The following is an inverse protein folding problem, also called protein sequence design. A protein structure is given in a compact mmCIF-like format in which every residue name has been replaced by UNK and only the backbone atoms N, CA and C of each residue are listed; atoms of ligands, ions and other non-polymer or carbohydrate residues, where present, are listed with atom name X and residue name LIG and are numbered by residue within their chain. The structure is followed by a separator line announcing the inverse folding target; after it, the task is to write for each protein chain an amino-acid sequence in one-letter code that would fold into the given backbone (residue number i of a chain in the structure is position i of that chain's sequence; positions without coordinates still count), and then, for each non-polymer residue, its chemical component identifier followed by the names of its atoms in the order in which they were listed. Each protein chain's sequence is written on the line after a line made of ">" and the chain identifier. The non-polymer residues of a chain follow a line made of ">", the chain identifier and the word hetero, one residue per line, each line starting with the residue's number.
data_IF_183885483966
#
_entry.id   IF_183885483966
#
_cell.length_a   1.000
_cell.length_b   1.000
_cell.length_c   1.000
_cell.angle_alpha   90.00
_cell.angle_beta   90.00
_cell.angle_gamma   90.00
#
_symmetry.space_group_name_H-M   'P 1'
#
loop_
_entity.id
_entity.type
_entity.pdbx_description
1 polymer ?
#
# COMPACT_ATOMS: atom_id res chain seq x y z
N UNK A 1 -25.63 3.33 -11.65
CA UNK A 1 -24.98 4.03 -10.97
C UNK A 1 -24.34 2.55 -10.19
N UNK A 2 -22.83 2.31 -10.22
CA UNK A 2 -22.16 1.21 -10.13
C UNK A 2 -22.52 0.92 -8.54
N UNK A 3 -22.39 0.00 -7.85
CA UNK A 3 -22.24 -0.19 -6.03
C UNK A 3 -20.86 0.21 -5.76
N UNK A 4 -21.20 0.79 -4.27
CA UNK A 4 -20.18 0.41 -3.05
C UNK A 4 -19.97 -0.82 -2.75
N UNK A 5 -19.03 -1.74 -2.83
CA UNK A 5 -19.06 -2.84 -2.29
C UNK A 5 -18.07 -2.90 -0.83
N UNK A 6 -18.48 -2.92 0.05
CA UNK A 6 -17.42 -2.97 1.38
C UNK A 6 -16.71 -4.91 1.29
N UNK A 7 -15.59 -5.11 0.71
CA UNK A 7 -15.09 -6.40 0.82
C UNK A 7 -13.73 -6.59 1.75
N UNK A 8 -14.06 -5.46 2.61
CA UNK A 8 -12.44 -6.08 3.72
C UNK A 8 -13.19 -5.21 4.69
N UNK A 9 -12.72 -5.59 5.89
CA UNK A 9 -12.98 -4.71 7.52
C UNK A 9 -12.06 -4.97 8.12
N UNK A 10 -11.47 -4.13 8.70
CA UNK A 10 -10.55 -4.19 10.15
C UNK A 10 -10.16 -2.84 11.15
N UNK A 11 -9.92 -3.02 12.07
CA UNK A 11 -10.00 -2.45 13.31
C UNK A 11 -8.53 -2.28 13.46
N UNK A 12 -7.67 -0.49 13.43
CA UNK A 12 -6.26 -0.65 13.76
C UNK A 12 -6.12 -0.73 15.57
N UNK A 13 -4.81 0.05 15.65
CA UNK A 13 -4.47 -0.68 17.30
C UNK A 13 -4.73 0.21 17.65
N UNK A 14 -4.83 1.62 17.72
CA UNK A 14 -5.98 2.88 17.79
C UNK A 14 -7.58 2.98 17.98
N UNK A 15 -8.06 1.80 17.48
CA UNK A 15 -9.30 2.08 17.36
C UNK A 15 -10.51 2.39 15.97
N UNK A 16 -9.42 2.93 15.24
CA UNK A 16 -10.25 3.19 13.92
C UNK A 16 -10.66 2.33 13.27
N UNK A 17 -11.71 2.58 12.45
CA UNK A 17 -12.01 1.59 11.59
C UNK A 17 -11.85 1.67 10.02
N UNK A 18 -11.08 0.78 9.68
CA UNK A 18 -10.26 0.52 8.64
C UNK A 18 -11.63 -0.59 7.25
N UNK A 19 -12.26 0.17 6.35
CA UNK A 19 -13.10 -0.72 4.96
C UNK A 19 -12.27 -0.92 4.24
N UNK A 20 -11.91 -1.69 3.26
CA UNK A 20 -11.61 -1.95 1.96
C UNK A 20 -13.04 -2.18 0.88
N UNK A 21 -13.18 -0.61 0.32
CA UNK A 21 -14.31 -0.56 -0.43
C UNK A 21 -13.81 -0.54 -2.10
N UNK A 22 -14.34 -1.46 -2.97
CA UNK A 22 -14.63 -1.61 -3.99
C UNK A 22 -15.72 -0.84 -4.98
N UNK A 23 -15.31 -0.47 -5.82
CA UNK A 23 -16.04 0.64 -6.81
C UNK A 23 -15.41 0.86 -8.47
N UNK A 24 -16.12 0.24 -9.18
CA UNK A 24 -16.13 -0.42 -10.40
C UNK A 24 -14.31 -0.51 -10.94
N UNK A 25 -14.28 -1.76 -10.06
CA UNK A 25 -13.04 -2.50 -10.35
C UNK A 25 -11.98 -1.72 -10.27
N UNK A 26 -12.13 -0.59 -9.15
CA UNK A 26 -11.13 0.29 -8.23
C UNK A 26 -11.70 -0.12 -6.73
N UNK A 27 -10.37 0.20 -6.10
CA UNK A 27 -10.13 -0.36 -4.65
C UNK A 27 -9.86 1.31 -3.79
N UNK A 28 -10.56 1.77 -2.43
CA UNK A 28 -10.16 2.61 -1.85
C UNK A 28 -10.17 2.45 0.01
N UNK A 29 -9.35 2.73 0.20
CA UNK A 29 -9.08 2.02 2.15
C UNK A 29 -10.08 3.66 2.52
N UNK A 30 -10.66 3.19 3.07
CA UNK A 30 -11.34 4.74 4.17
C UNK A 30 -11.02 4.33 5.48
N UNK A 31 -11.11 5.24 6.60
CA UNK A 31 -10.90 5.48 7.95
C UNK A 31 -11.65 6.04 8.71
N UNK A 32 -12.66 5.70 9.59
CA UNK A 32 -13.73 5.79 10.13
C UNK A 32 -14.74 6.92 9.09
N UNK A 33 -15.11 5.86 7.87
CA UNK A 33 -16.07 6.40 6.48
C UNK A 33 -15.09 7.64 6.14
N UNK A 34 -14.22 8.19 6.14
CA UNK A 34 -13.34 9.03 5.26
C UNK A 34 -12.44 8.31 4.38
N UNK A 35 -12.56 8.80 3.03
CA UNK A 35 -11.44 8.42 1.97
C UNK A 35 -9.95 8.59 2.67
N UNK A 36 -9.07 7.27 2.96
CA UNK A 36 -7.65 7.49 3.34
C UNK A 36 -6.66 7.59 1.84
N UNK A 37 -7.17 6.20 1.28
CA UNK A 37 -6.23 6.55 -0.37
C UNK A 37 -7.16 5.12 -1.07
N UNK A 38 -6.78 5.46 -2.28
CA UNK A 38 -7.07 4.70 -3.32
C UNK A 38 -6.58 4.44 -4.35
N UNK A 39 -6.77 3.03 -5.06
CA UNK A 39 -5.81 2.74 -6.78
C UNK A 39 -5.80 3.69 -7.73
N UNK A 40 -6.79 4.93 -7.80
CA UNK A 40 -6.45 5.92 -8.32
C UNK A 40 -5.72 7.34 -8.59
N UNK A 41 -5.25 7.13 -7.00
CA UNK A 41 -4.67 8.74 -6.40
C UNK A 41 -3.53 7.65 -5.89
N UNK A 42 -2.50 7.66 -6.74
CA UNK A 42 -1.10 7.16 -5.53
C UNK A 42 0.75 8.01 -6.43
N UNK A 43 0.12 8.44 -6.38
CA UNK A 43 0.98 9.42 -6.95
C UNK A 43 2.04 9.97 -5.99
N UNK A 44 2.30 10.23 -5.06
CA UNK A 44 2.46 10.80 -3.45
C UNK A 44 3.69 9.61 -2.99
N UNK A 45 3.24 8.16 -3.48
CA UNK A 45 3.74 7.05 -2.78
C UNK A 45 4.83 6.60 -3.96
N UNK A 46 4.29 6.76 -5.27
CA UNK A 46 5.70 6.60 -6.02
C UNK A 46 6.62 7.77 -5.98
N UNK A 47 6.55 8.82 -5.95
CA UNK A 47 7.72 9.96 -5.82
C UNK A 47 8.45 9.77 -4.50
N UNK A 48 7.43 9.45 -3.23
CA UNK A 48 8.33 9.06 -2.01
C UNK A 48 9.30 8.38 -2.24
N UNK A 49 8.80 7.30 -2.40
CA UNK A 49 10.17 5.94 -2.83
C UNK A 49 11.58 6.99 -4.05
N UNK A 50 10.85 6.97 -5.26
CA UNK A 50 11.79 7.78 -6.26
C UNK A 50 12.33 8.24 -5.48
N UNK A 51 12.29 9.39 -4.54
CA UNK A 51 12.95 10.73 -4.16
C UNK A 51 14.18 10.02 -3.17
N UNK A 52 14.18 8.99 -2.58
CA UNK A 52 14.70 8.16 -1.56
C UNK A 52 15.59 7.27 -2.48
N UNK A 53 15.31 6.65 -2.87
CA UNK A 53 15.96 5.10 -3.46
C UNK A 53 16.97 5.53 -4.55
N UNK A 54 16.53 6.73 -5.66
CA UNK A 54 17.68 6.93 -6.50
C UNK A 54 18.73 7.86 -6.00
N UNK A 55 19.27 7.92 -4.78
CA UNK A 55 20.45 8.05 -3.80
C UNK A 55 20.69 7.15 -3.04
N UNK A 56 20.11 5.98 -3.37
CA UNK A 56 21.16 4.75 -2.17
C UNK A 56 21.82 3.95 -3.35
N UNK A 57 22.67 3.11 -2.11
CA UNK A 57 24.11 2.61 -2.27
C UNK A 57 23.64 1.29 -2.65
N UNK A 58 24.38 0.24 -3.63
CA UNK A 58 23.83 -0.95 -3.49
C UNK A 58 24.44 -1.18 -1.96
N UNK A 59 23.69 -2.46 -2.18
CA UNK A 59 23.25 -3.41 -0.32
C UNK A 59 22.46 -2.41 0.94
N UNK A 60 21.86 -1.29 0.40
CA UNK A 60 20.94 -0.54 1.06
C UNK A 60 20.02 -0.93 1.61
N UNK A 61 19.46 -0.88 2.67
CA UNK A 61 17.87 -1.14 3.88
C UNK A 61 17.39 -0.17 4.05
N UNK A 62 15.81 -0.59 3.36
CA UNK A 62 14.95 0.70 3.94
C UNK A 62 14.19 0.38 4.49
N UNK A 63 13.48 0.72 5.53
CA UNK A 63 12.33 0.50 6.09
C UNK A 63 11.24 1.38 5.75
N UNK A 64 9.73 0.61 5.30
CA UNK A 64 8.90 1.04 4.89
C UNK A 64 7.47 0.51 6.32
N UNK A 65 7.29 1.96 6.97
CA UNK A 65 6.64 1.98 7.64
C UNK A 65 4.71 2.08 7.36
N UNK A 66 4.06 1.56 7.65
CA UNK A 66 2.55 1.40 6.94
C UNK A 66 2.19 0.78 4.92
N UNK A 67 1.74 -0.12 4.99
CA UNK A 67 1.75 -0.89 3.63
C UNK A 67 0.72 -0.49 2.73
N UNK A 68 -0.47 -0.03 3.32
CA UNK A 68 -1.70 0.73 2.30
C UNK A 68 -2.09 -0.26 1.31
N UNK A 69 -1.90 0.15 0.08
CA UNK A 69 -2.18 -0.48 -0.91
C UNK A 69 -0.77 -1.02 -1.67
N UNK A 70 0.32 -0.55 -1.16
CA UNK A 70 1.70 -1.31 -1.63
C UNK A 70 2.20 -0.46 -2.44
N UNK A 71 1.60 0.86 -3.24
CA UNK A 71 2.65 1.52 -4.17
C UNK A 71 4.11 2.12 -3.52
N UNK A 72 4.13 2.47 -2.52
CA UNK A 72 5.47 2.81 -1.67
C UNK A 72 6.20 1.53 -2.09
N UNK A 73 6.11 0.34 -1.43
CA UNK A 73 6.82 -0.48 -1.20
C UNK A 73 7.33 -1.45 -3.11
N UNK A 74 6.23 -1.26 -4.10
CA UNK A 74 6.33 -1.85 -5.08
C UNK A 74 7.07 -0.77 -5.68
N UNK A 75 7.23 0.75 -6.03
CA UNK A 75 8.16 1.57 -6.41
C UNK A 75 9.47 1.82 -5.77
N UNK A 76 9.76 1.50 -4.47
CA UNK A 76 10.95 0.95 -3.66
C UNK A 76 12.02 -0.19 -4.38
N UNK A 77 10.93 -1.48 -4.58
CA UNK A 77 11.19 -2.56 -5.61
C UNK A 77 11.59 -2.11 -6.91
N UNK A 78 11.44 -1.09 -7.68
CA UNK A 78 11.47 -0.99 -8.89
C UNK A 78 13.23 -0.56 -8.75
N UNK A 79 13.83 0.25 -7.22
CA UNK A 79 14.30 1.27 -7.58
C UNK A 79 15.44 1.35 -6.68
N UNK A 80 15.74 0.41 -5.63
CA UNK A 80 16.19 -0.56 -4.88
C UNK A 80 17.49 -0.42 -5.35
N UNK A 81 18.69 -0.07 -5.61
CA UNK A 81 19.91 -0.13 -6.21
C UNK A 81 20.49 -2.00 -5.95
N UNK A 82 21.22 -2.55 -6.27
CA UNK A 82 21.86 -4.11 -6.50
C UNK A 82 21.87 -4.36 -4.56
N UNK A 83 21.43 -5.65 -4.70
CA UNK A 83 21.58 -6.07 -3.19
C UNK A 83 20.87 -5.53 -2.07
N UNK A 84 20.10 -4.40 -2.70
CA UNK A 84 18.95 -3.43 -1.85
C UNK A 84 18.07 -4.39 -1.11
N UNK A 85 17.72 -4.27 -0.18
CA UNK A 85 16.36 -4.51 0.42
C UNK A 85 14.99 -3.56 1.34
N UNK A 86 14.08 -3.67 1.02
CA UNK A 86 13.21 -3.57 1.58
C UNK A 86 12.44 -4.09 2.83
N UNK A 87 12.52 -3.60 4.06
CA UNK A 87 11.96 -4.22 4.98
C UNK A 87 10.65 -3.77 5.52
N UNK A 88 9.34 -4.15 5.06
CA UNK A 88 7.84 -3.52 5.16
C UNK A 88 7.10 -4.20 6.08
N UNK A 89 6.85 -2.72 7.16
CA UNK A 89 6.29 -2.88 8.45
C UNK A 89 4.81 -2.31 8.58
N UNK A 90 3.96 -3.16 8.69
CA UNK A 90 1.98 -3.43 9.01
C UNK A 90 1.99 -3.52 10.05
N UNK A 91 1.06 -2.73 10.40
CA UNK A 91 0.66 -3.03 12.35
C UNK A 91 -0.74 -3.82 11.71
N UNK A 92 -1.35 -3.31 10.88
CA UNK A 92 -3.09 -3.91 10.70
C UNK A 92 -2.26 -5.19 9.76
N UNK A 93 -3.09 -6.50 10.54
CA UNK A 93 -2.72 -7.88 9.56
C UNK A 93 -3.74 -7.86 8.32
N UNK A 94 -4.79 -7.43 8.23
CA UNK A 94 -5.84 -7.24 7.65
C UNK A 94 -5.41 -6.52 6.11
N UNK A 95 -4.46 -5.25 6.06
CA UNK A 95 -3.81 -4.59 5.32
C UNK A 95 -3.05 -5.68 4.61
N UNK A 96 -2.37 -6.63 5.33
CA UNK A 96 -1.09 -7.23 4.60
C UNK A 96 -2.11 -8.57 3.43
N UNK A 97 -3.09 -8.76 3.88
CA UNK A 97 -4.05 -9.93 3.44
C UNK A 97 -4.98 -9.10 2.16
N UNK A 98 -4.85 -7.70 2.23
CA UNK A 98 -5.71 -7.20 1.26
C UNK A 98 -4.26 -7.15 0.29
N UNK A 99 -3.44 -6.81 0.98
CA UNK A 99 -2.22 -6.36 -0.58
C UNK A 99 -1.71 -7.58 -1.44
N UNK A 100 -2.10 -8.79 -0.28
CA UNK A 100 -1.69 -9.95 -1.33
C UNK A 100 -2.99 -10.81 -2.13
N UNK A 101 -4.01 -10.41 -1.37
CA UNK A 101 -5.28 -10.77 -2.68
C UNK A 101 -6.12 -9.33 -3.34
N UNK A 102 -6.98 -8.66 -2.71
CA UNK A 102 -7.74 -7.89 -4.24
C UNK A 102 -7.30 -6.83 -4.75
N UNK A 103 -6.49 -6.08 -3.93
CA UNK A 103 -5.23 -5.39 -4.65
C UNK A 103 -4.15 -5.57 -4.97
N UNK A 104 -3.37 -6.85 -5.01
CA UNK A 104 -2.10 -7.22 -5.35
C UNK A 104 -2.01 -6.64 -6.71
N UNK A 105 -2.72 -6.83 -7.82
CA UNK A 105 -2.29 -6.72 -9.40
C UNK A 105 -2.49 -5.23 -9.42
N UNK A 106 -2.53 -4.69 -8.39
CA UNK A 106 -2.19 -2.78 -9.00
C UNK A 106 -0.69 -2.78 -8.65
N UNK A 107 -0.23 -3.14 -7.77
CA UNK A 107 1.12 -2.98 -7.45
C UNK A 107 1.98 -3.87 -7.94
N UNK A 108 1.79 -4.94 -8.86
CA UNK A 108 2.42 -6.75 -9.34
C UNK A 108 2.83 -7.15 -8.17
N UNK A 109 1.91 -7.60 -7.01
CA UNK A 109 1.88 -8.56 -6.22
C UNK A 109 3.69 -7.64 -5.45
N UNK A 110 3.93 -7.33 -4.31
CA UNK A 110 4.93 -6.91 -3.70
C UNK A 110 4.90 -7.29 -2.68
N UNK A 111 4.46 -8.29 -2.23
CA UNK A 111 4.06 -9.10 -1.10
C UNK A 111 4.23 -10.48 -1.31
#
# INVERSE_FOLDING_TARGET
>A
MKPWITVGEAISPDGTRLELVEHDGEYIIRADDLPLMSTRMHFSEVELARIVCVKLKPGAKVMIGGLGLGYTLRSALDLLPEDGKAVQVELVPEIVEWNRGPVAKFTDHPL
#
